data_IF_409968164421
#
_entry.id   IF_409968164421
#
_cell.length_a   1.000
_cell.length_b   1.000
_cell.length_c   1.000
_cell.angle_alpha   90.00
_cell.angle_beta   90.00
_cell.angle_gamma   90.00
#
_symmetry.space_group_name_H-M   'P 1'
#
loop_
_entity.id
_entity.type
_entity.pdbx_description
1 polymer ?
#
# COMPACT_ATOMS: atom_id res chain seq x y z
N UNK A 1 30.51 -16.99 -11.16
CA UNK A 1 30.00 -17.03 -10.08
C UNK A 1 30.58 -17.81 -9.29
N UNK A 2 30.62 -17.41 -8.33
CA UNK A 2 31.35 -18.53 -7.19
C UNK A 2 29.68 -18.63 -5.91
N UNK A 3 29.31 -19.58 -6.03
CA UNK A 3 28.03 -19.48 -4.80
C UNK A 3 28.88 -19.59 -3.57
N UNK A 4 28.62 -18.70 -2.97
CA UNK A 4 28.76 -18.31 -1.42
C UNK A 4 27.90 -19.40 -0.55
N UNK A 5 28.40 -19.92 0.73
CA UNK A 5 27.63 -20.17 1.82
C UNK A 5 26.15 -18.98 2.26
N UNK A 6 26.68 -18.07 2.41
CA UNK A 6 25.40 -16.89 2.28
C UNK A 6 24.45 -16.85 1.54
N UNK A 7 24.82 -17.16 -0.21
CA UNK A 7 24.00 -17.33 -0.99
C UNK A 7 23.10 -18.43 -1.15
N UNK A 8 23.53 -19.65 -0.48
CA UNK A 8 22.65 -20.71 -0.51
C UNK A 8 21.81 -20.60 0.81
N UNK A 9 22.25 -19.77 2.14
CA UNK A 9 21.57 -19.61 2.65
C UNK A 9 20.11 -18.59 2.80
N UNK A 10 20.35 -17.62 1.89
CA UNK A 10 19.48 -16.57 1.86
C UNK A 10 18.15 -17.05 0.88
N UNK A 11 18.45 -18.28 -0.53
CA UNK A 11 17.89 -19.01 -1.07
C UNK A 11 17.09 -20.11 -0.30
N UNK A 12 17.77 -20.90 0.68
CA UNK A 12 16.83 -21.42 1.68
C UNK A 12 15.95 -20.78 2.47
N UNK A 13 16.26 -19.75 3.22
CA UNK A 13 14.90 -18.70 4.03
C UNK A 13 14.38 -18.44 2.98
N UNK A 14 14.25 -18.02 1.33
CA UNK A 14 13.09 -17.66 0.88
C UNK A 14 12.44 -18.45 0.15
N UNK A 15 12.90 -19.72 0.05
CA UNK A 15 12.08 -20.63 -0.06
C UNK A 15 11.32 -21.22 1.21
N UNK A 16 11.84 -20.92 2.09
CA UNK A 16 10.95 -21.65 3.31
C UNK A 16 9.43 -20.75 3.70
N UNK A 17 10.25 -19.37 2.76
CA UNK A 17 8.81 -18.21 3.37
C UNK A 17 7.70 -18.66 2.10
N UNK A 18 8.40 -19.01 1.69
CA UNK A 18 7.30 -19.23 -0.33
C UNK A 18 6.41 -20.84 0.62
N UNK A 19 6.88 -21.49 1.33
CA UNK A 19 6.58 -22.49 1.84
C UNK A 19 5.34 -22.16 2.97
N UNK A 20 5.53 -21.39 3.61
CA UNK A 20 5.23 -21.27 4.75
C UNK A 20 4.24 -20.05 4.80
N UNK A 21 4.10 -19.52 3.99
CA UNK A 21 3.09 -18.76 3.26
C UNK A 21 1.53 -19.05 3.46
N UNK A 22 0.92 -20.18 3.05
CA UNK A 22 -0.25 -20.52 3.46
C UNK A 22 -0.67 -20.79 4.77
N UNK A 23 -0.01 -20.92 5.31
CA UNK A 23 -0.14 -21.60 6.58
C UNK A 23 -0.08 -20.55 7.39
N UNK A 24 0.88 -19.59 6.90
CA UNK A 24 1.33 -18.07 7.56
C UNK A 24 -0.26 -16.92 7.56
N UNK A 25 -0.98 -17.46 6.54
CA UNK A 25 -1.92 -16.38 6.19
C UNK A 25 -3.29 -17.63 7.06
N UNK A 26 -3.46 -18.61 7.10
CA UNK A 26 -4.52 -19.74 7.76
C UNK A 26 -4.13 -19.49 9.07
N UNK A 27 -3.51 -18.95 9.70
CA UNK A 27 -2.62 -18.88 11.30
C UNK A 27 -2.77 -17.66 11.62
N UNK A 28 -2.97 -16.48 10.78
CA UNK A 28 -3.04 -15.42 10.81
C UNK A 28 -1.82 -14.94 11.36
N UNK A 29 -0.38 -15.31 11.29
CA UNK A 29 0.63 -14.65 11.34
C UNK A 29 0.73 -13.14 10.71
N UNK A 30 0.48 -13.22 9.82
CA UNK A 30 0.61 -11.07 9.75
C UNK A 30 -0.36 -10.96 9.78
N UNK A 31 0.38 -9.71 10.94
CA UNK A 31 -0.46 -8.67 11.37
C UNK A 31 -0.39 -7.52 10.37
N UNK A 32 -1.94 -6.82 10.83
CA UNK A 32 -1.90 -5.25 10.52
C UNK A 32 -1.61 -4.15 11.18
N UNK A 33 -0.83 -3.37 11.37
CA UNK A 33 -0.54 -2.67 12.06
C UNK A 33 -0.86 -1.25 10.96
N UNK A 34 -1.25 0.12 11.89
CA UNK A 34 -1.73 0.80 11.33
C UNK A 34 -0.89 2.60 11.48
N UNK A 35 -0.24 3.25 10.99
CA UNK A 35 0.37 4.43 11.08
C UNK A 35 -0.72 5.28 10.88
N UNK A 36 -0.46 6.33 12.02
CA UNK A 36 -1.26 7.44 11.96
C UNK A 36 -0.86 8.02 10.97
N UNK A 37 -1.88 8.96 10.04
CA UNK A 37 -1.73 10.38 9.43
C UNK A 37 -2.39 11.43 10.16
N UNK A 38 -1.67 12.66 10.59
CA UNK A 38 -2.18 13.67 11.22
C UNK A 38 -2.12 14.73 10.41
N UNK A 39 -3.21 16.14 10.65
CA UNK A 39 -3.33 17.13 9.85
C UNK A 39 -2.24 18.20 10.49
N UNK A 40 -1.64 18.95 10.01
CA UNK A 40 -0.29 19.19 10.67
C UNK A 40 -0.88 20.68 11.00
N UNK A 41 -2.21 21.16 11.26
CA UNK A 41 -2.71 22.41 11.66
C UNK A 41 -3.18 22.37 12.93
N UNK A 42 -4.09 21.37 13.17
CA UNK A 42 -5.06 20.54 13.99
C UNK A 42 -4.37 19.64 15.05
N UNK A 43 -2.92 19.17 14.81
CA UNK A 43 -2.69 17.92 15.44
C UNK A 43 -3.54 16.30 15.03
N UNK A 44 -4.66 16.55 14.83
CA UNK A 44 -5.67 15.29 14.96
C UNK A 44 -5.08 14.05 13.46
N UNK A 45 -5.61 13.01 14.21
CA UNK A 45 -5.49 11.46 13.47
C UNK A 45 -6.72 11.57 12.57
N UNK A 46 -6.54 12.16 11.01
CA UNK A 46 -6.69 12.63 9.97
C UNK A 46 -6.91 11.13 8.72
N UNK A 47 -6.40 10.26 8.86
CA UNK A 47 -6.25 8.63 8.81
C UNK A 47 -5.13 8.10 9.17
N UNK A 48 -5.05 6.56 8.75
CA UNK A 48 -4.13 5.79 8.91
C UNK A 48 -3.25 5.18 7.50
N UNK A 49 -2.29 4.61 7.65
CA UNK A 49 -1.84 3.43 6.53
C UNK A 49 -1.54 1.64 7.38
N UNK A 50 -2.20 1.18 6.32
CA UNK A 50 -2.17 -0.35 6.76
C UNK A 50 -0.95 -1.18 6.54
N UNK A 51 -0.27 -1.40 7.30
CA UNK A 51 1.06 -2.09 7.08
C UNK A 51 1.22 -3.22 7.63
N UNK A 52 1.46 -3.84 6.81
CA UNK A 52 1.70 -5.62 7.31
C UNK A 52 2.92 -6.11 7.95
N UNK A 53 2.89 -6.97 8.91
CA UNK A 53 4.14 -6.88 9.39
C UNK A 53 3.52 -8.97 10.00
N UNK A 54 4.69 -9.86 9.33
CA UNK A 54 5.19 -11.22 9.82
C UNK A 54 5.24 -11.23 11.01
N UNK A 55 4.77 -12.11 11.61
CA UNK A 55 4.70 -12.07 12.87
C UNK A 55 4.86 -13.96 13.22
N UNK A 56 6.09 -14.54 13.72
CA UNK A 56 5.78 -16.25 13.50
C UNK A 56 5.06 -16.40 14.90
N UNK A 57 5.04 -17.49 15.08
CA UNK A 57 4.42 -18.55 16.47
C UNK A 57 5.50 -18.05 17.47
N UNK A 58 6.29 -17.95 17.34
CA UNK A 58 7.88 -17.95 18.04
C UNK A 58 7.83 -16.36 18.92
N UNK A 59 7.07 -15.43 18.00
CA UNK A 59 7.21 -14.27 18.51
C UNK A 59 8.05 -12.90 17.21
N UNK A 60 8.84 -13.99 16.33
CA UNK A 60 10.10 -13.46 15.79
C UNK A 60 8.89 -12.60 14.89
N UNK A 61 9.50 -10.88 14.25
CA UNK A 61 8.69 -10.44 13.48
C UNK A 61 10.00 -10.20 12.51
N UNK A 62 9.34 -10.81 11.18
CA UNK A 62 9.91 -10.43 9.84
C UNK A 62 9.40 -9.47 9.30
N UNK A 63 10.81 -9.03 8.45
CA UNK A 63 10.46 -7.04 7.81
C UNK A 63 9.59 -7.49 6.65
N UNK A 64 8.88 -6.35 6.13
CA UNK A 64 8.14 -6.40 4.93
C UNK A 64 9.12 -6.28 3.70
N UNK A 65 10.52 -5.66 4.20
CA UNK A 65 11.29 -5.90 3.35
C UNK A 65 12.26 -7.24 2.67
N UNK A 66 12.09 -8.09 3.61
CA UNK A 66 12.42 -9.49 3.34
C UNK A 66 11.74 -10.17 2.68
N UNK A 67 9.99 -10.07 2.52
CA UNK A 67 8.71 -11.05 2.03
C UNK A 67 8.33 -10.24 1.18
N UNK A 68 8.13 -9.29 1.40
CA UNK A 68 7.52 -8.11 0.24
C UNK A 68 8.06 -8.45 -1.21
N UNK A 69 9.18 -8.25 -1.62
CA UNK A 69 9.75 -8.32 -2.83
C UNK A 69 10.04 -9.62 -3.08
N UNK A 70 10.12 -10.87 -2.36
CA UNK A 70 9.76 -12.07 -2.63
C UNK A 70 8.48 -12.75 -3.32
N UNK A 71 7.30 -11.89 -2.67
CA UNK A 71 5.44 -12.30 -2.98
C UNK A 71 5.50 -11.72 -3.90
N UNK A 72 6.11 -10.64 -4.30
CA UNK A 72 5.98 -9.90 -5.69
C UNK A 72 6.16 -11.02 -6.87
N UNK A 73 7.53 -11.53 -6.98
CA UNK A 73 8.37 -12.16 -8.17
C UNK A 73 7.15 -13.33 -8.39
N UNK A 74 6.71 -14.06 -6.86
CA UNK A 74 6.15 -15.17 -7.41
C UNK A 74 4.84 -15.39 -7.24
N UNK A 75 4.44 -13.81 -7.01
CA UNK A 75 2.69 -13.34 -7.54
C UNK A 75 1.89 -14.00 -6.08
N UNK A 76 2.35 -14.16 -4.88
CA UNK A 76 1.55 -14.45 -3.40
C UNK A 76 1.66 -13.33 -2.96
N UNK A 77 1.94 -11.91 -3.35
CA UNK A 77 1.91 -10.63 -2.78
C UNK A 77 0.17 -10.23 -3.12
N UNK A 78 -0.48 -10.92 -4.19
CA UNK A 78 -1.55 -10.84 -4.64
C UNK A 78 -2.60 -11.40 -3.61
N UNK A 79 -2.38 -12.48 -2.89
CA UNK A 79 -2.84 -13.08 -1.82
C UNK A 79 -2.91 -12.23 -0.17
N UNK A 80 -1.58 -11.36 0.10
CA UNK A 80 -1.47 -10.99 1.15
C UNK A 80 -2.47 -9.44 0.66
N UNK A 81 -2.50 -9.28 -0.29
CA UNK A 81 -2.71 -7.91 -0.58
C UNK A 81 -4.42 -8.19 0.06
N UNK A 82 -5.18 -8.98 -0.82
CA UNK A 82 -6.46 -9.13 -0.85
C UNK A 82 -6.62 -9.45 1.33
N UNK A 83 -5.37 -10.23 1.35
CA UNK A 83 -5.40 -10.48 2.94
C UNK A 83 -5.64 -9.31 4.22
N UNK A 84 -4.61 -8.04 3.63
CA UNK A 84 -4.37 -7.23 4.36
C UNK A 84 -6.11 -6.19 4.18
N UNK A 85 -6.55 -6.08 3.00
CA UNK A 85 -7.84 -5.55 2.51
C UNK A 85 -8.73 -6.06 3.39
N UNK A 86 -9.03 -7.36 3.10
CA UNK A 86 -10.03 -7.54 4.07
C UNK A 86 -10.35 -7.41 5.84
N UNK A 87 -8.70 -7.67 5.87
CA UNK A 87 -8.55 -7.09 7.50
C UNK A 87 -8.87 -5.71 7.88
N UNK A 88 -8.43 -4.86 6.95
CA UNK A 88 -8.67 -3.12 7.02
C UNK A 88 -10.50 -3.00 7.41
N UNK A 89 -11.00 -3.73 6.21
CA UNK A 89 -12.06 -3.35 5.77
C UNK A 89 -13.09 -4.41 7.49
N UNK A 90 -12.80 -5.62 7.90
CA UNK A 90 -13.27 -5.97 8.91
C UNK A 90 -13.17 -4.80 10.52
N UNK A 91 -12.25 -4.31 10.15
CA UNK A 91 -11.68 -2.90 11.71
C UNK A 91 -12.48 -2.14 11.21
N UNK A 92 -12.61 -1.24 9.83
CA UNK A 92 -13.33 -0.45 9.53
C UNK A 92 -15.12 -0.95 10.08
N UNK A 93 -15.65 -2.03 10.01
CA UNK A 93 -17.23 -2.31 10.09
C UNK A 93 -16.62 -2.43 11.50
N UNK A 94 -15.83 -2.90 12.23
CA UNK A 94 -15.83 -2.86 13.91
C UNK A 94 -16.10 -2.06 15.13
N UNK A 95 -15.29 -1.15 14.06
CA UNK A 95 -15.19 0.44 14.31
C UNK A 95 -16.61 1.47 14.27
N UNK A 96 -17.23 1.14 12.99
CA UNK A 96 -18.42 1.73 12.99
C UNK A 96 -19.38 1.11 13.87
N UNK A 97 -19.52 0.06 13.69
CA UNK A 97 -20.85 -0.64 15.14
C UNK A 97 -20.64 -0.64 16.08
N UNK A 98 -19.17 -0.51 16.53
CA UNK A 98 -19.31 0.38 17.80
C UNK A 98 -19.49 1.53 18.00
N UNK A 99 -19.72 2.41 16.94
CA UNK A 99 -19.98 4.23 16.78
C UNK A 99 -18.89 4.51 17.24
N UNK A 100 -17.16 4.34 17.12
CA UNK A 100 -16.35 5.10 17.15
C UNK A 100 -15.61 5.86 15.90
N UNK A 101 -15.04 6.57 16.13
CA UNK A 101 -14.95 7.76 14.91
C UNK A 101 -14.40 7.10 13.82
N UNK A 102 -14.80 7.13 12.64
CA UNK A 102 -14.06 6.92 11.29
C UNK A 102 -13.14 7.65 10.64
N UNK A 103 -12.07 7.45 10.65
CA UNK A 103 -11.13 7.65 10.00
C UNK A 103 -10.54 6.65 8.69
N UNK A 104 -10.68 7.50 7.59
CA UNK A 104 -9.61 6.43 6.36
C UNK A 104 -8.40 5.36 7.08
N UNK A 105 -8.22 4.30 6.16
CA UNK A 105 -7.21 3.76 6.55
C UNK A 105 -6.82 3.51 4.98
N UNK A 106 -5.70 3.65 4.82
CA UNK A 106 -5.37 3.43 3.25
C UNK A 106 -4.59 2.10 2.86
N UNK A 107 -4.57 1.20 2.02
CA UNK A 107 -4.62 -0.33 2.17
C UNK A 107 -3.31 0.03 0.54
N UNK A 108 -2.20 -0.52 0.66
CA UNK A 108 -1.15 -0.73 -0.46
C UNK A 108 -1.87 -1.31 -1.46
N UNK A 109 -1.48 -1.54 -2.91
CA UNK A 109 -2.15 -2.37 -3.89
C UNK A 109 -1.23 -2.36 -4.90
N UNK A 110 -0.15 -3.89 -5.13
CA UNK A 110 1.31 -3.82 -5.69
C UNK A 110 0.60 -4.13 -7.03
N UNK A 111 1.42 -3.85 -7.85
CA UNK A 111 1.90 -4.08 -9.20
C UNK A 111 1.07 -5.18 -9.93
N UNK A 112 1.19 -6.54 -8.82
CA UNK A 112 0.85 -7.58 -9.20
C UNK A 112 -0.59 -7.76 -9.20
N UNK A 113 -1.37 -7.13 -8.14
CA UNK A 113 -2.96 -7.51 -8.02
C UNK A 113 -3.25 -6.60 -9.24
N UNK A 114 -2.71 -5.44 -9.08
CA UNK A 114 -3.31 -4.47 -10.80
C UNK A 114 -3.61 -5.79 -11.76
N UNK A 115 -2.43 -6.00 -11.88
CA UNK A 115 -2.80 -7.10 -13.10
C UNK A 115 -3.47 -8.69 -13.19
N UNK A 116 -3.99 -9.03 -12.35
CA UNK A 116 -4.64 -10.06 -11.59
C UNK A 116 -6.09 -9.37 -12.02
N UNK A 117 -6.83 -10.64 -12.58
CA UNK A 117 -8.11 -10.74 -13.39
C UNK A 117 -9.40 -10.27 -11.66
N UNK A 118 -10.22 -9.52 -11.89
CA UNK A 118 -11.06 -9.04 -11.54
C UNK A 118 -10.96 -8.35 -9.82
N UNK A 119 -10.31 -7.84 -9.73
CA UNK A 119 -9.48 -7.35 -8.64
C UNK A 119 -10.22 -6.18 -8.07
N UNK A 120 -10.76 -5.59 -8.90
CA UNK A 120 -11.58 -4.10 -8.23
C UNK A 120 -13.22 -4.92 -8.32
N UNK A 121 -13.55 -5.95 -8.92
CA UNK A 121 -14.94 -6.36 -8.74
C UNK A 121 -14.92 -6.95 -7.45
N UNK A 122 -13.41 -7.81 -7.04
CA UNK A 122 -13.26 -8.38 -5.68
C UNK A 122 -13.59 -7.36 -4.74
N UNK A 123 -12.74 -6.50 -4.70
CA UNK A 123 -12.74 -5.26 -3.63
C UNK A 123 -14.24 -4.91 -3.33
N UNK A 124 -14.52 -4.48 -4.58
CA UNK A 124 -16.37 -3.43 -4.41
C UNK A 124 -16.68 -4.78 -3.29
N UNK A 125 -16.73 -6.08 -3.62
CA UNK A 125 -17.63 -7.40 -2.99
C UNK A 125 -17.35 -7.50 -1.77
N UNK A 126 -15.83 -7.31 -1.12
CA UNK A 126 -15.82 -7.25 0.26
C UNK A 126 -16.23 -6.37 0.76
N UNK A 127 -15.99 -4.98 0.39
CA UNK A 127 -16.27 -3.51 0.90
C UNK A 127 -18.18 -3.56 1.42
N UNK A 128 -18.70 -4.16 -0.37
CA UNK A 128 -20.23 -3.95 0.05
C UNK A 128 -20.23 -5.37 0.77
N UNK A 129 -20.06 -6.28 0.79
CA UNK A 129 -20.40 -7.15 2.07
C UNK A 129 -20.11 -7.23 3.23
N UNK A 130 -19.21 -5.91 3.85
CA UNK A 130 -18.72 -5.28 5.03
C UNK A 130 -20.11 -4.04 5.50
N UNK A 131 -20.79 -3.76 4.57
CA UNK A 131 -21.34 -2.56 4.42
C UNK A 131 -20.53 -1.20 4.97
N UNK A 132 -19.34 -1.14 4.62
CA UNK A 132 -18.65 0.44 4.59
C UNK A 132 -18.57 1.56 3.87
N UNK A 133 -18.42 2.44 4.12
CA UNK A 133 -18.23 3.06 2.72
C UNK A 133 -16.75 3.22 2.46
N UNK A 134 -16.73 3.40 0.99
CA UNK A 134 -15.80 2.62 -0.05
C UNK A 134 -14.40 3.63 0.14
N UNK A 135 -15.19 5.12 0.41
CA UNK A 135 -13.91 6.43 1.41
C UNK A 135 -13.06 6.13 2.83
N UNK A 136 -13.20 5.04 3.30
CA UNK A 136 -13.07 4.43 4.62
C UNK A 136 -11.66 3.82 4.75
N UNK A 137 -10.91 3.17 2.79
CA UNK A 137 -10.69 2.30 2.73
C UNK A 137 -10.23 2.87 1.34
N UNK A 138 -9.26 4.17 1.55
CA UNK A 138 -8.18 4.59 0.24
C UNK A 138 -7.64 2.74 0.15
N UNK A 139 -6.90 3.24 -1.64
CA UNK A 139 -5.83 2.21 -1.97
C UNK A 139 -5.07 3.07 -2.74
N UNK A 140 -3.88 2.42 -1.69
CA UNK A 140 -2.23 3.04 -2.24
C UNK A 140 -1.38 2.55 -3.66
N UNK A 141 -1.30 3.17 -4.56
CA UNK A 141 -0.54 2.92 -5.58
C UNK A 141 1.22 3.66 -5.28
N UNK A 142 1.54 2.42 -5.35
CA UNK A 142 3.35 2.90 -5.81
C UNK A 142 3.54 3.61 -7.08
N UNK A 143 4.52 4.68 -7.14
CA UNK A 143 4.83 5.87 -7.93
C UNK A 143 5.12 4.57 -9.27
N UNK A 144 5.96 3.58 -8.98
CA UNK A 144 6.31 2.44 -9.84
C UNK A 144 5.51 1.54 -9.98
N UNK A 145 4.72 1.52 -9.52
CA UNK A 145 3.40 0.89 -10.20
C UNK A 145 2.22 1.31 -10.87
N UNK A 146 2.53 2.86 -11.18
CA UNK A 146 1.70 3.73 -12.15
C UNK A 146 2.36 3.32 -13.38
N UNK A 147 3.75 2.88 -13.58
CA UNK A 147 4.39 3.05 -15.08
C UNK A 147 3.56 2.95 -16.25
N UNK A 148 3.27 3.38 -16.86
CA UNK A 148 2.31 3.08 -18.07
C UNK A 148 1.75 1.56 -18.76
N UNK A 149 0.89 1.26 -18.58
CA UNK A 149 -0.03 0.28 -19.02
C UNK A 149 -1.70 0.85 -19.16
N UNK A 150 -2.52 0.92 -20.19
CA UNK A 150 -3.44 0.71 -20.61
C UNK A 150 -4.59 0.35 -19.25
N UNK A 151 -3.92 -0.52 -19.03
CA UNK A 151 -4.91 -1.70 -17.98
C UNK A 151 -4.82 -1.05 -16.19
N UNK A 152 -3.63 0.18 -15.91
CA UNK A 152 -3.60 1.05 -14.89
C UNK A 152 -4.45 1.75 -15.08
N UNK A 153 -4.81 2.34 -16.07
CA UNK A 153 -5.87 3.33 -16.21
C UNK A 153 -7.22 3.07 -16.34
N UNK A 154 -7.21 1.45 -16.73
CA UNK A 154 -8.88 1.24 -17.00
C UNK A 154 -8.92 0.91 -15.37
N UNK A 155 -8.08 0.18 -14.59
CA UNK A 155 -8.79 -0.27 -13.37
C UNK A 155 -8.83 0.93 -11.91
N UNK A 156 -7.95 1.90 -12.28
CA UNK A 156 -8.01 3.03 -11.80
C UNK A 156 -9.10 4.32 -11.81
N UNK A 157 -9.37 4.24 -12.80
CA UNK A 157 -10.78 4.53 -13.54
C UNK A 157 -12.00 3.40 -12.40
N UNK A 158 -12.18 2.12 -12.69
CA UNK A 158 -13.10 1.61 -12.39
C UNK A 158 -13.03 1.69 -10.25
N UNK A 159 -11.59 1.45 -10.30
CA UNK A 159 -11.91 2.21 -8.68
C UNK A 159 -12.52 2.89 -8.31
N UNK A 160 -11.78 4.37 -8.70
CA UNK A 160 -12.43 5.47 -9.02
C UNK A 160 -13.94 6.04 -8.55
N UNK A 161 -14.65 5.19 -9.92
CA UNK A 161 -15.75 4.99 -10.64
C UNK A 161 -16.75 4.28 -9.29
N UNK A 162 -16.18 2.68 -8.35
CA UNK A 162 -17.53 2.50 -7.62
C UNK A 162 -16.83 2.84 -5.73
N UNK A 163 -16.11 4.25 -6.23
CA UNK A 163 -16.12 5.23 -4.68
C UNK A 163 -15.10 4.89 -4.00
N UNK A 164 -13.82 4.04 -4.43
CA UNK A 164 -12.64 4.17 -3.50
C UNK A 164 -12.03 5.52 -4.16
N UNK A 165 -11.16 5.90 -2.89
CA UNK A 165 -10.01 7.05 -3.30
C UNK A 165 -8.78 6.44 -3.24
N UNK A 166 -7.48 7.33 -4.61
CA UNK A 166 -6.44 6.50 -4.90
C UNK A 166 -5.37 7.80 -3.99
N UNK A 167 -4.79 6.94 -3.66
CA UNK A 167 -2.99 7.70 -3.22
C UNK A 167 -1.92 7.22 -3.71
N UNK A 168 -1.22 7.99 -4.55
CA UNK A 168 0.10 7.86 -4.81
C UNK A 168 0.82 7.80 -3.55
N UNK A 169 1.98 6.92 -3.64
CA UNK A 169 3.02 6.63 -2.71
C UNK A 169 4.29 6.55 -3.33
N UNK A 170 5.12 7.37 -2.73
CA UNK A 170 6.59 7.08 -3.07
C UNK A 170 6.83 8.22 -4.11
N UNK A 171 5.88 9.20 -4.35
CA UNK A 171 6.10 10.12 -5.25
C UNK A 171 7.57 11.37 -4.79
N UNK A 172 8.19 10.81 -6.27
CA UNK A 172 9.43 11.53 -6.56
C UNK A 172 10.67 10.17 -6.19
N UNK A 173 10.65 9.25 -5.98
CA UNK A 173 11.63 8.28 -5.70
C UNK A 173 12.19 8.36 -7.13
N UNK A 174 11.96 9.00 -7.95
CA UNK A 174 13.35 8.90 -9.51
C UNK A 174 12.11 8.19 -10.58
N UNK A 175 11.14 7.63 -10.60
CA UNK A 175 10.19 7.15 -11.45
C UNK A 175 9.20 7.97 -11.83
N UNK A 176 9.27 9.57 -11.53
CA UNK A 176 8.20 10.84 -11.47
C UNK A 176 7.92 10.92 -12.84
N UNK A 177 6.25 10.49 -12.97
CA UNK A 177 6.07 10.76 -14.32
C UNK A 177 4.93 11.46 -14.05
N UNK A 178 4.83 13.10 -14.14
CA UNK A 178 3.85 13.83 -14.40
C UNK A 178 2.70 13.90 -14.80
N UNK A 179 3.03 12.32 -15.91
CA UNK A 179 1.63 12.13 -16.46
C UNK A 179 1.05 11.19 -15.78
N UNK A 180 1.45 10.49 -14.71
CA UNK A 180 0.52 9.70 -14.09
C UNK A 180 -0.24 10.12 -13.68
N UNK A 181 0.36 11.50 -12.52
CA UNK A 181 -0.59 12.38 -11.74
C UNK A 181 -1.74 12.88 -12.82
N UNK A 182 -1.07 13.30 -14.05
CA UNK A 182 -1.80 14.03 -15.14
C UNK A 182 -3.22 13.35 -15.25
N UNK A 183 -3.01 11.58 -15.82
CA UNK A 183 -3.53 10.80 -16.41
C UNK A 183 -4.70 10.45 -14.93
N UNK A 184 -3.89 10.31 -13.92
CA UNK A 184 -5.17 9.38 -12.41
C UNK A 184 -4.93 10.33 -11.50
N UNK A 185 -6.64 9.83 -11.38
CA UNK A 185 -7.02 11.18 -10.77
C UNK A 185 -6.87 10.57 -8.84
N UNK A 186 -5.60 10.47 -8.53
CA UNK A 186 -5.68 10.73 -7.30
C UNK A 186 -5.92 11.90 -6.14
N UNK A 187 -6.24 11.63 -5.29
CA UNK A 187 -6.72 12.32 -4.02
C UNK A 187 -5.72 12.68 -3.17
N UNK A 188 -4.68 12.10 -2.85
CA UNK A 188 -3.56 12.25 -2.13
C UNK A 188 -1.97 11.84 -3.08
N UNK A 189 -1.22 12.82 -2.64
CA UNK A 189 0.38 12.53 -3.37
C UNK A 189 1.30 12.78 -1.67
N UNK A 190 1.73 11.08 -1.94
CA UNK A 190 2.80 10.98 -0.33
C UNK A 190 4.40 11.35 -0.87
N UNK A 191 4.62 12.21 0.07
CA UNK A 191 5.94 12.73 -0.80
C UNK A 191 7.04 11.39 -0.11
N UNK A 192 8.00 10.75 -1.36
CA UNK A 192 8.50 9.78 -0.94
C UNK A 192 10.12 10.56 0.32
N UNK A 193 10.58 9.74 1.27
CA UNK A 193 11.64 10.09 1.98
C UNK A 193 12.57 10.56 1.80
N UNK A 194 13.40 10.57 0.50
CA UNK A 194 13.96 10.75 -0.30
C UNK A 194 14.50 12.24 -0.98
N UNK A 195 13.23 12.98 -1.14
CA UNK A 195 12.84 14.38 -1.44
C UNK A 195 12.91 15.03 0.40
N UNK A 196 12.14 14.33 0.78
CA UNK A 196 13.00 15.54 2.55
C UNK A 196 14.16 15.15 3.37
N UNK A 197 14.78 14.05 2.77
CA UNK A 197 16.37 13.89 3.20
C UNK A 197 17.53 15.07 3.13
N UNK A 198 16.68 15.82 2.45
CA UNK A 198 17.63 16.95 1.79
C UNK A 198 16.75 18.47 2.05
N UNK A 199 15.64 18.66 2.87
CA UNK A 199 15.06 19.86 3.30
C UNK A 199 15.38 21.09 3.89
N UNK A 200 16.78 20.60 4.74
CA UNK A 200 17.63 21.41 5.27
C UNK A 200 18.43 22.51 4.16
N UNK A 201 18.78 21.76 3.01
CA UNK A 201 19.30 22.20 1.85
C UNK A 201 18.51 23.24 1.14
N UNK A 202 19.02 24.27 1.08
CA UNK A 202 18.26 25.26 0.36
C UNK A 202 17.35 24.90 -1.43
N UNK A 203 18.84 24.20 -2.13
CA UNK A 203 18.19 23.58 -2.98
C UNK A 203 16.93 22.57 -2.84
N UNK A 204 17.22 21.52 -1.50
CA UNK A 204 15.92 20.57 -1.60
C UNK A 204 15.05 21.18 -0.98
N UNK A 205 15.03 22.05 -0.45
CA UNK A 205 13.48 23.02 0.37
C UNK A 205 13.02 23.23 -0.80
N UNK A 206 13.71 23.92 -2.07
CA UNK A 206 12.66 24.44 -3.03
C UNK A 206 12.08 23.03 -3.48
N UNK A 207 12.73 22.09 -3.74
CA UNK A 207 12.02 20.74 -4.58
C UNK A 207 10.99 20.39 -3.82
N UNK A 208 11.05 20.17 -2.42
CA UNK A 208 9.97 19.77 -1.85
C UNK A 208 8.81 21.17 -1.91
N UNK A 209 8.93 22.57 -1.46
CA UNK A 209 7.76 23.21 -1.88
C UNK A 209 7.38 22.61 -3.30
N UNK A 210 7.99 23.00 -4.46
CA UNK A 210 7.48 22.59 -5.23
C UNK A 210 6.66 21.07 -5.72
N UNK A 211 6.97 20.27 -5.10
CA UNK A 211 6.14 19.06 -5.10
C UNK A 211 4.75 19.38 -4.17
N UNK A 212 4.88 20.36 -3.13
CA UNK A 212 3.80 20.30 -2.13
C UNK A 212 2.40 20.98 -3.20
N UNK A 213 3.36 22.26 -3.79
CA UNK A 213 2.35 22.88 -4.89
C UNK A 213 1.85 22.72 -5.71
N UNK A 214 2.49 21.14 -6.69
CA UNK A 214 1.65 20.63 -7.67
C UNK A 214 1.17 20.11 -7.13
N UNK A 215 1.10 19.19 -5.49
CA UNK A 215 -0.11 18.14 -5.30
C UNK A 215 -1.47 18.92 -4.91
N UNK A 216 -1.02 19.98 -4.49
CA UNK A 216 -2.42 21.12 -4.10
C UNK A 216 -2.91 21.76 -5.40
N UNK A 217 -2.50 21.76 -6.44
CA UNK A 217 -2.87 22.31 -7.93
C UNK A 217 -3.48 21.16 -8.64
N UNK A 218 -3.68 19.80 -8.36
CA UNK A 218 -4.44 18.93 -8.74
C UNK A 218 -5.67 18.66 -8.22
#
# INVERSE_FOLDING_TARGET
AFYTDEMNQKQLAQRQMENDFKSAIANREFKVYYQPKYDVNTENIVGAEALVRWQKPDGTLISPGAFIPLFESDGLVVHLDEYVFENVCQFQKERMENKLPMVPISVNLSRASIHFNDVVEHYVDIVNQKQIPFECVPIELTESATLYSEKILEITDQLVKAGFKLHMDDFGSGYSSLTSLNELNFSTVKLDKSLIDYIDQVRGKKIVQQAIDLGHGL
#
